data_IF_477205885159
#
_entry.id   IF_477205885159
#
_cell.length_a   1.000
_cell.length_b   1.000
_cell.length_c   1.000
_cell.angle_alpha   90.00
_cell.angle_beta   90.00
_cell.angle_gamma   90.00
#
_symmetry.space_group_name_H-M   'P 1'
#
loop_
_entity.id
_entity.type
_entity.pdbx_description
1 polymer ?
#
# COMPACT_ATOMS: atom_id res chain seq x y z
N UNK A 1 -24.44 -37.18 15.49
CA UNK A 1 -23.32 -36.32 15.38
C UNK A 1 -21.97 -37.13 14.67
N UNK A 2 -21.76 -36.19 13.56
CA UNK A 2 -20.89 -37.00 13.05
C UNK A 2 -19.17 -36.21 13.51
N UNK A 3 -18.55 -36.29 13.49
CA UNK A 3 -16.87 -36.46 13.76
C UNK A 3 -16.75 -36.20 12.87
N UNK A 4 -16.28 -34.82 13.39
CA UNK A 4 -15.58 -33.53 12.20
C UNK A 4 -14.08 -34.65 12.47
N UNK A 5 -13.19 -34.84 11.72
CA UNK A 5 -11.94 -34.77 11.37
C UNK A 5 -11.09 -34.01 10.55
N UNK A 6 -10.44 -33.12 11.32
CA UNK A 6 -9.44 -32.17 11.03
C UNK A 6 -8.61 -33.00 10.29
N UNK A 7 -8.48 -32.18 8.78
CA UNK A 7 -7.68 -32.87 8.21
C UNK A 7 -6.44 -31.71 8.05
N UNK A 8 -5.56 -31.80 8.39
CA UNK A 8 -4.13 -31.18 8.14
C UNK A 8 -4.09 -30.13 6.69
N UNK A 9 -3.87 -29.35 7.17
CA UNK A 9 -3.94 -28.44 5.67
C UNK A 9 -2.87 -28.59 4.55
N UNK A 10 -3.29 -29.26 3.81
CA UNK A 10 -2.41 -29.79 2.64
C UNK A 10 -2.95 -30.75 1.83
N UNK A 11 -4.19 -31.04 1.84
CA UNK A 11 -5.07 -31.60 1.38
C UNK A 11 -6.21 -30.96 1.14
N UNK A 12 -6.59 -30.11 -0.21
CA UNK A 12 -7.95 -29.42 -0.90
C UNK A 12 -9.13 -29.37 0.36
N UNK A 13 -8.05 -28.41 1.62
CA UNK A 13 -8.89 -27.88 2.42
C UNK A 13 -10.53 -26.97 1.60
N UNK A 14 -10.13 -26.25 0.65
CA UNK A 14 -11.22 -25.69 -0.52
C UNK A 14 -12.02 -26.72 -0.92
N UNK A 15 -12.10 -27.82 -1.32
CA UNK A 15 -12.60 -28.77 -1.65
C UNK A 15 -13.62 -29.41 -0.41
N UNK A 16 -13.39 -29.14 0.41
CA UNK A 16 -14.65 -29.48 1.97
C UNK A 16 -15.47 -28.24 1.95
N UNK A 17 -14.84 -27.17 1.79
CA UNK A 17 -15.94 -26.06 2.40
C UNK A 17 -17.39 -26.25 1.26
N UNK A 18 -16.79 -26.92 0.18
CA UNK A 18 -17.77 -26.54 -1.22
C UNK A 18 -18.73 -28.02 -1.21
N UNK A 19 -18.61 -28.93 0.03
CA UNK A 19 -19.39 -29.70 -0.13
C UNK A 19 -20.45 -29.61 0.68
N UNK A 20 -20.39 -28.57 1.51
CA UNK A 20 -21.64 -28.49 2.83
C UNK A 20 -22.55 -27.38 2.40
N UNK A 21 -23.84 -27.93 2.86
CA UNK A 21 -25.01 -26.70 2.40
C UNK A 21 -24.36 -25.17 2.98
N UNK A 22 -25.07 -24.20 2.47
CA UNK A 22 -25.29 -23.21 2.64
C UNK A 22 -25.45 -22.73 4.53
N UNK A 23 -26.13 -23.44 5.30
CA UNK A 23 -26.43 -23.01 6.46
C UNK A 23 -25.60 -23.52 7.29
N UNK A 24 -24.37 -24.30 6.99
CA UNK A 24 -23.19 -24.90 7.80
C UNK A 24 -22.01 -24.19 7.02
N UNK A 25 -21.83 -23.55 5.84
CA UNK A 25 -20.58 -23.16 5.52
C UNK A 25 -19.58 -21.83 6.13
N UNK A 26 -20.60 -20.94 6.64
CA UNK A 26 -19.80 -20.20 7.73
C UNK A 26 -19.37 -20.47 8.96
N UNK A 27 -19.75 -21.87 9.05
CA UNK A 27 -19.45 -22.71 10.19
C UNK A 27 -18.00 -23.20 10.19
N UNK A 28 -17.87 -23.93 8.85
CA UNK A 28 -16.94 -24.67 8.01
C UNK A 28 -15.73 -23.61 8.19
N UNK A 29 -15.83 -22.64 7.41
CA UNK A 29 -15.22 -21.38 7.15
C UNK A 29 -14.65 -20.98 8.42
N UNK A 30 -15.24 -20.76 9.49
CA UNK A 30 -14.26 -20.05 10.83
C UNK A 30 -13.56 -21.52 11.55
N UNK A 31 -14.02 -22.95 11.18
CA UNK A 31 -13.23 -23.89 11.68
C UNK A 31 -11.66 -24.27 10.78
N UNK A 32 -11.76 -23.89 9.51
CA UNK A 32 -10.52 -23.79 8.75
C UNK A 32 -9.83 -22.41 8.86
N UNK A 33 -10.62 -21.60 9.46
CA UNK A 33 -9.42 -20.11 9.44
C UNK A 33 -8.97 -20.58 10.83
N UNK A 34 -9.40 -20.91 11.96
CA UNK A 34 -9.16 -20.97 13.74
C UNK A 34 -8.13 -22.18 13.57
N UNK A 35 -8.44 -23.49 11.89
CA UNK A 35 -7.08 -24.11 12.10
C UNK A 35 -5.87 -23.92 11.63
N UNK A 36 -6.07 -22.86 10.50
CA UNK A 36 -4.93 -21.89 9.67
C UNK A 36 -3.70 -21.25 10.72
N UNK A 37 -4.81 -20.37 11.95
CA UNK A 37 -4.32 -19.35 12.72
C UNK A 37 -3.86 -20.32 13.72
N UNK A 38 -4.01 -21.18 13.92
CA UNK A 38 -3.33 -22.04 15.15
C UNK A 38 -1.93 -22.88 14.81
N UNK A 39 -1.60 -23.02 13.34
CA UNK A 39 -0.36 -23.14 13.18
C UNK A 39 0.51 -22.19 12.69
N UNK A 40 0.06 -21.48 12.06
CA UNK A 40 1.09 -19.99 12.20
C UNK A 40 1.37 -19.69 13.87
N UNK A 41 0.86 -19.83 14.88
CA UNK A 41 0.85 -19.66 16.08
C UNK A 41 2.31 -20.03 16.98
N UNK A 42 2.53 -21.37 16.28
CA UNK A 42 3.03 -22.14 16.68
C UNK A 42 5.01 -21.60 17.04
N UNK A 43 4.83 -20.26 15.89
CA UNK A 43 6.48 -19.65 16.00
C UNK A 43 6.53 -18.66 16.80
N UNK A 44 5.40 -17.83 17.69
CA UNK A 44 5.19 -16.68 18.06
C UNK A 44 6.15 -16.76 19.41
N UNK A 45 7.30 -15.74 19.71
CA UNK A 45 8.12 -15.77 20.74
C UNK A 45 7.57 -15.61 22.10
N UNK A 46 8.23 -16.56 22.80
CA UNK A 46 7.37 -16.80 24.32
C UNK A 46 7.28 -18.05 24.49
N UNK A 47 7.21 -18.97 23.71
CA UNK A 47 7.07 -20.53 23.46
C UNK A 47 5.52 -21.13 23.34
N UNK A 48 5.58 -22.30 23.71
CA UNK A 48 3.85 -22.86 23.42
C UNK A 48 3.02 -22.14 24.59
N UNK A 49 2.87 -22.01 25.85
CA UNK A 49 2.17 -21.43 26.30
C UNK A 49 1.78 -19.89 25.94
N UNK A 50 2.53 -18.59 25.58
CA UNK A 50 2.14 -17.61 24.89
C UNK A 50 1.58 -17.73 23.39
N UNK A 51 1.78 -19.09 22.51
CA UNK A 51 0.73 -19.24 21.59
C UNK A 51 -0.14 -20.13 21.73
N UNK A 52 -0.33 -20.34 22.67
CA UNK A 52 -1.69 -20.88 23.28
C UNK A 52 -2.92 -19.58 23.56
N UNK A 53 -2.16 -18.88 24.39
CA UNK A 53 -3.32 -17.41 24.30
C UNK A 53 -3.53 -16.82 23.32
N UNK A 54 -2.24 -16.65 22.24
CA UNK A 54 -2.57 -15.73 21.06
C UNK A 54 -3.53 -16.67 20.15
N UNK A 55 -3.76 -17.64 19.72
CA UNK A 55 -4.92 -18.82 19.62
C UNK A 55 -6.39 -18.42 20.23
N UNK A 56 -6.41 -18.20 21.41
CA UNK A 56 -7.39 -17.83 22.22
C UNK A 56 -7.76 -16.53 22.54
N UNK A 57 -7.32 -15.50 21.62
CA UNK A 57 -7.36 -13.95 21.49
C UNK A 57 -7.79 -14.05 20.16
N UNK A 58 -7.65 -14.51 19.37
CA UNK A 58 -7.82 -14.58 18.16
C UNK A 58 -9.33 -15.59 17.87
N UNK A 59 -9.51 -16.67 18.50
CA UNK A 59 -10.57 -17.58 18.61
C UNK A 59 -11.44 -16.83 19.37
N UNK A 60 -11.50 -15.71 19.99
CA UNK A 60 -12.36 -14.87 20.56
C UNK A 60 -12.84 -14.21 19.89
N UNK A 61 -12.20 -13.24 18.99
CA UNK A 61 -12.10 -12.13 18.28
C UNK A 61 -12.88 -12.38 16.52
N UNK A 62 -12.90 -13.40 16.69
CA UNK A 62 -13.62 -14.32 15.29
C UNK A 62 -14.94 -14.60 15.62
N UNK A 63 -14.67 -15.41 17.15
CA UNK A 63 -16.87 -15.50 17.81
C UNK A 63 -16.90 -13.93 17.65
N UNK A 64 -16.67 -12.71 18.32
CA UNK A 64 -17.18 -11.63 18.56
C UNK A 64 -17.79 -11.49 17.32
N UNK A 65 -17.06 -11.43 15.91
CA UNK A 65 -17.62 -10.99 14.61
C UNK A 65 -18.46 -12.26 14.17
N UNK A 66 -18.53 -12.87 13.92
CA UNK A 66 -19.19 -14.19 13.80
C UNK A 66 -20.81 -13.85 14.41
N UNK A 67 -20.79 -13.45 15.76
CA UNK A 67 -22.23 -13.41 16.38
C UNK A 67 -22.21 -11.23 16.03
N UNK A 68 -21.52 -10.73 15.84
CA UNK A 68 -22.03 -9.42 14.88
C UNK A 68 -22.40 -9.57 13.65
N UNK A 69 -22.90 -10.79 13.37
CA UNK A 69 -23.35 -11.23 11.49
C UNK A 69 -22.27 -10.84 10.21
N UNK A 70 -20.97 -10.77 10.68
CA UNK A 70 -19.71 -10.30 10.09
C UNK A 70 -19.13 -11.55 9.08
N UNK A 71 -19.80 -11.57 8.21
CA UNK A 71 -18.97 -12.92 6.75
C UNK A 71 -17.45 -12.71 6.97
N UNK A 72 -16.62 -14.37 7.05
CA UNK A 72 -15.64 -14.17 7.34
C UNK A 72 -15.32 -14.14 5.35
N UNK A 73 -13.92 -13.26 5.94
CA UNK A 73 -13.21 -12.50 4.54
C UNK A 73 -12.58 -14.04 3.78
N UNK A 74 -13.43 -14.74 2.44
CA UNK A 74 -13.19 -15.49 1.90
C UNK A 74 -12.18 -15.17 0.03
N UNK A 75 -11.21 -15.52 0.59
CA UNK A 75 -10.48 -15.36 -1.04
C UNK A 75 -10.62 -16.36 -1.59
N UNK A 76 -11.10 -17.82 -1.27
CA UNK A 76 -10.91 -18.97 -1.75
C UNK A 76 -11.85 -18.51 -3.31
N UNK A 77 -12.82 -18.02 -3.61
CA UNK A 77 -13.59 -17.63 -4.81
C UNK A 77 -12.36 -17.33 -5.91
N UNK A 78 -11.55 -16.44 -5.29
CA UNK A 78 -10.96 -15.64 -6.31
C UNK A 78 -9.36 -16.35 -6.58
N UNK A 79 -9.14 -17.62 -6.19
CA UNK A 79 -7.88 -18.09 -5.85
C UNK A 79 -8.57 -19.70 -6.77
N UNK A 80 -9.36 -19.47 -6.73
CA UNK A 80 -10.01 -20.66 -7.85
C UNK A 80 -10.50 -20.49 -9.11
N UNK A 81 -10.90 -19.49 -9.32
CA UNK A 81 -10.61 -18.32 -10.55
C UNK A 81 -9.53 -18.23 -11.20
N UNK A 82 -8.57 -18.21 -10.53
CA UNK A 82 -7.12 -17.96 -10.85
C UNK A 82 -6.45 -19.19 -11.37
N UNK A 83 -6.70 -20.08 -10.64
CA UNK A 83 -6.60 -21.56 -10.61
C UNK A 83 -7.10 -22.22 -11.99
N UNK A 84 -8.17 -21.47 -12.00
CA UNK A 84 -8.77 -22.12 -13.88
C UNK A 84 -8.39 -21.22 -14.86
N UNK A 85 -8.31 -20.07 -14.68
CA UNK A 85 -7.48 -19.15 -15.72
C UNK A 85 -6.24 -19.32 -16.12
N UNK A 86 -4.93 -19.95 -15.24
CA UNK A 86 -3.94 -20.33 -15.43
C UNK A 86 -3.58 -22.19 -15.38
N UNK A 87 -5.14 -22.53 -15.67
CA UNK A 87 -4.84 -24.16 -16.06
C UNK A 87 -4.98 -24.60 -17.14
N UNK A 88 -4.97 -25.94 -17.57
CA UNK A 88 -4.95 -26.63 -18.63
C UNK A 88 -6.19 -25.99 -19.58
N UNK A 89 -6.17 -25.63 -20.58
CA UNK A 89 -7.33 -25.06 -21.45
C UNK A 89 -7.86 -23.87 -20.70
N UNK A 90 -7.18 -22.67 -19.73
CA UNK A 90 -7.26 -21.29 -19.20
C UNK A 90 -7.08 -20.35 -20.05
N UNK A 91 -6.96 -18.86 -19.50
CA UNK A 91 -7.29 -18.06 -20.53
C UNK A 91 -5.33 -18.13 -21.07
N UNK A 92 -5.15 -17.58 -22.48
CA UNK A 92 -3.75 -17.45 -23.34
C UNK A 92 -2.41 -16.65 -22.59
N UNK A 93 -3.91 -15.18 -21.99
CA UNK A 93 -3.14 -14.15 -21.58
C UNK A 93 -2.77 -14.20 -20.42
N UNK A 94 -3.64 -14.44 -19.59
CA UNK A 94 -2.90 -14.93 -17.97
C UNK A 94 -1.92 -16.33 -18.15
N UNK A 95 -1.64 -17.31 -18.76
CA UNK A 95 -1.11 -18.34 -19.19
C UNK A 95 0.36 -17.64 -19.33
N UNK A 96 0.51 -16.37 -19.86
CA UNK A 96 1.58 -16.32 -20.64
C UNK A 96 2.13 -15.29 -19.17
N UNK A 97 1.55 -14.24 -18.35
CA UNK A 97 2.18 -13.35 -17.36
C UNK A 97 3.06 -14.28 -16.56
N UNK A 98 4.49 -13.46 -16.67
CA UNK A 98 5.25 -13.37 -15.50
C UNK A 98 5.20 -12.42 -14.31
N UNK A 99 5.85 -12.76 -13.24
CA UNK A 99 6.52 -11.54 -12.10
C UNK A 99 6.74 -10.03 -12.95
N UNK A 100 7.16 -10.47 -14.43
CA UNK A 100 7.97 -9.29 -14.85
C UNK A 100 6.84 -8.48 -15.65
N UNK A 101 6.31 -9.37 -16.24
CA UNK A 101 5.04 -8.71 -17.39
C UNK A 101 4.01 -8.08 -16.51
N UNK A 102 3.72 -8.71 -15.35
CA UNK A 102 2.23 -7.60 -14.20
C UNK A 102 3.17 -6.82 -13.54
N UNK A 103 4.41 -6.31 -13.53
CA UNK A 103 4.69 -4.84 -12.90
C UNK A 103 4.25 -3.63 -13.05
N UNK A 104 3.96 -3.31 -14.58
CA UNK A 104 3.11 -2.27 -14.96
C UNK A 104 1.63 -2.05 -14.39
N UNK A 105 0.95 -3.36 -14.24
CA UNK A 105 -0.51 -3.76 -14.03
C UNK A 105 -0.60 -3.16 -12.02
N UNK A 106 0.46 -3.47 -11.38
CA UNK A 106 0.29 -3.42 -10.16
C UNK A 106 0.82 -2.21 -9.74
N UNK A 107 1.48 -1.20 -10.41
CA UNK A 107 1.69 -0.36 -10.51
C UNK A 107 0.47 0.83 -10.91
N UNK A 108 -0.24 0.22 -11.82
CA UNK A 108 -1.56 1.19 -12.22
C UNK A 108 -2.56 0.99 -11.00
N UNK A 109 -2.77 -0.38 -10.93
CA UNK A 109 -4.04 -0.60 -9.78
C UNK A 109 -3.45 0.12 -8.07
N UNK A 110 -2.49 -0.11 -7.89
CA UNK A 110 -1.89 1.21 -6.60
C UNK A 110 -2.66 2.59 -7.09
N UNK A 111 -2.08 3.23 -8.16
CA UNK A 111 -2.16 4.61 -8.43
C UNK A 111 -3.84 4.78 -8.61
N UNK A 112 -4.49 3.82 -9.18
CA UNK A 112 -6.11 4.12 -9.04
C UNK A 112 -6.87 3.98 -7.93
N UNK A 113 -6.59 2.76 -7.35
CA UNK A 113 -6.44 2.93 -5.58
C UNK A 113 -6.32 4.01 -5.11
N UNK A 114 -5.10 4.95 -4.99
CA UNK A 114 -4.72 5.87 -4.60
C UNK A 114 -6.33 7.31 -5.12
N UNK A 115 -6.19 7.44 -6.37
CA UNK A 115 -6.82 8.23 -7.15
C UNK A 115 -8.50 8.23 -6.14
N UNK A 116 -9.04 6.89 -6.25
CA UNK A 116 -10.04 6.67 -5.43
C UNK A 116 -10.24 6.99 -3.95
N UNK A 117 -9.01 6.73 -3.31
CA UNK A 117 -9.36 7.08 -1.96
C UNK A 117 -9.04 9.09 -1.85
N UNK A 118 -8.06 10.02 -2.65
CA UNK A 118 -8.19 11.04 -2.94
C UNK A 118 -9.33 11.66 -3.38
N UNK A 119 -10.11 11.35 -4.44
CA UNK A 119 -11.10 11.54 -4.45
C UNK A 119 -12.57 11.61 -3.16
N UNK A 120 -12.69 10.45 -2.45
CA UNK A 120 -12.95 9.58 -1.25
C UNK A 120 -14.10 8.42 -2.22
N UNK A 121 -14.07 8.38 -3.34
CA UNK A 121 -14.95 7.13 -4.36
C UNK A 121 -14.93 5.79 -2.95
N UNK A 122 -16.10 5.33 -2.25
CA UNK A 122 -15.81 3.84 -2.14
C UNK A 122 -15.86 3.15 -2.68
N UNK A 123 -16.70 3.36 -4.14
CA UNK A 123 -16.76 2.66 -4.66
C UNK A 123 -15.47 2.21 -5.69
N UNK A 124 -15.32 3.11 -6.25
CA UNK A 124 -13.59 2.85 -6.77
C UNK A 124 -13.09 2.24 -6.47
N UNK A 125 -12.74 2.87 -4.99
CA UNK A 125 -11.63 2.35 -3.74
C UNK A 125 -12.03 0.64 -3.40
N UNK A 126 -13.06 0.34 -3.99
CA UNK A 126 -13.66 -1.24 -3.61
C UNK A 126 -13.44 -1.78 -4.64
N UNK A 127 -13.48 -1.30 -6.00
CA UNK A 127 -12.96 -1.97 -7.36
C UNK A 127 -11.22 -2.02 -7.19
N UNK A 128 -11.01 -1.22 -7.37
CA UNK A 128 -9.08 -0.85 -7.09
C UNK A 128 -8.31 -2.16 -5.89
N UNK A 129 -8.73 -1.99 -4.94
CA UNK A 129 -8.79 -2.68 -3.64
C UNK A 129 -8.86 -4.79 -4.36
N UNK A 130 -10.07 -4.75 -5.19
CA UNK A 130 -10.22 -6.14 -5.60
C UNK A 130 -9.35 -6.76 -6.83
N UNK A 131 -8.55 -5.47 -7.61
CA UNK A 131 -7.53 -5.51 -8.81
C UNK A 131 -6.36 -5.54 -7.82
N UNK A 132 -6.05 -4.64 -7.03
CA UNK A 132 -4.79 -5.51 -6.01
C UNK A 132 -4.44 -6.64 -5.79
N UNK A 133 -5.76 -7.01 -5.13
CA UNK A 133 -5.74 -8.51 -4.40
C UNK A 133 -6.21 -9.49 -5.55
N UNK A 134 -6.21 -9.03 -6.53
CA UNK A 134 -5.79 -10.07 -8.36
C UNK A 134 -4.37 -10.20 -8.37
N UNK A 135 -3.64 -8.65 -8.24
CA UNK A 135 -2.25 -9.46 -8.15
C UNK A 135 -1.89 -10.07 -7.37
N UNK A 136 -2.14 -9.92 -6.26
CA UNK A 136 -1.69 -10.77 -4.90
C UNK A 136 -2.19 -12.32 -5.22
N UNK A 137 -3.08 -12.48 -5.88
CA UNK A 137 -3.62 -14.10 -5.80
C UNK A 137 -2.54 -14.16 -7.51
N UNK A 138 -2.46 -13.80 -8.34
CA UNK A 138 -2.23 -14.55 -9.77
C UNK A 138 -0.28 -14.39 -9.56
N UNK A 139 0.00 -13.64 -8.85
CA UNK A 139 1.32 -13.55 -8.56
C UNK A 139 2.01 -14.78 -7.58
N UNK A 140 0.98 -15.24 -6.39
CA UNK A 140 1.04 -16.45 -5.46
C UNK A 140 0.52 -17.51 -6.15
N UNK A 141 -0.09 -17.56 -7.80
CA UNK A 141 -0.52 -19.01 -8.30
C UNK A 141 1.26 -19.13 -9.12
N UNK A 142 1.74 -17.98 -9.92
CA UNK A 142 3.01 -18.23 -10.62
C UNK A 142 4.14 -18.81 -9.36
N UNK A 143 4.02 -18.08 -8.32
CA UNK A 143 5.21 -18.78 -7.53
C UNK A 143 4.84 -19.92 -7.01
N UNK A 144 3.19 -20.65 -6.94
CA UNK A 144 3.20 -21.78 -7.01
C UNK A 144 3.60 -22.91 -8.12
N UNK A 145 3.25 -22.24 -9.37
CA UNK A 145 3.90 -22.76 -10.73
C UNK A 145 5.25 -23.15 -10.74
N UNK A 146 5.89 -22.40 -10.06
CA UNK A 146 7.70 -22.01 -10.54
C UNK A 146 8.16 -22.91 -8.93
N UNK A 147 7.71 -23.22 -8.44
CA UNK A 147 7.78 -24.44 -6.73
C UNK A 147 8.48 -23.36 -6.36
N UNK A 148 8.04 -21.95 -5.93
CA UNK A 148 9.33 -20.95 -5.13
C UNK A 148 8.48 -20.69 -3.88
N UNK A 149 7.02 -19.99 -3.88
CA UNK A 149 6.04 -20.08 -2.88
C UNK A 149 4.66 -20.32 -2.95
N UNK A 150 3.90 -20.38 -2.09
CA UNK A 150 2.53 -20.03 -2.32
C UNK A 150 1.43 -19.79 -1.65
N UNK A 151 0.31 -19.51 -1.85
CA UNK A 151 -0.82 -17.89 -1.20
C UNK A 151 -0.38 -18.51 0.05
N UNK A 152 -0.11 -19.64 0.34
CA UNK A 152 -0.44 -20.01 2.00
C UNK A 152 1.19 -19.54 2.71
N UNK A 153 2.08 -19.63 1.75
CA UNK A 153 3.50 -19.10 2.04
C UNK A 153 3.49 -17.76 2.33
N UNK A 154 2.65 -17.16 2.05
CA UNK A 154 2.45 -15.15 1.85
C UNK A 154 1.75 -15.16 2.86
N UNK A 155 0.45 -15.59 3.13
CA UNK A 155 -0.73 -15.20 4.37
C UNK A 155 0.08 -15.73 5.52
N UNK A 156 0.81 -16.82 5.73
CA UNK A 156 1.78 -16.73 6.43
C UNK A 156 2.71 -15.98 7.32
N UNK A 157 3.26 -15.82 6.43
CA UNK A 157 5.08 -14.76 6.70
C UNK A 157 4.24 -13.84 7.18
N UNK A 158 3.41 -13.07 6.41
CA UNK A 158 2.79 -11.76 6.89
C UNK A 158 2.06 -11.58 8.15
N UNK A 159 1.09 -12.88 8.30
CA UNK A 159 0.35 -13.13 9.68
C UNK A 159 1.20 -13.11 10.56
N UNK A 160 2.76 -13.94 10.74
CA UNK A 160 3.95 -14.52 11.64
C UNK A 160 4.38 -12.88 11.99
N UNK A 161 4.83 -11.89 11.02
CA UNK A 161 5.51 -10.93 11.05
C UNK A 161 4.24 -9.39 11.70
N UNK A 162 2.72 -9.72 11.65
CA UNK A 162 2.34 -8.84 11.98
C UNK A 162 1.89 -9.16 14.08
N UNK A 163 1.95 -10.50 14.12
CA UNK A 163 1.77 -10.75 15.77
C UNK A 163 3.65 -10.54 16.06
N UNK A 164 4.40 -10.85 15.42
CA UNK A 164 5.73 -10.15 15.84
C UNK A 164 6.11 -8.87 16.14
N UNK A 165 5.29 -7.84 15.11
CA UNK A 165 5.28 -6.75 15.44
C UNK A 165 4.59 -6.09 16.18
N UNK A 166 3.82 -6.84 16.59
CA UNK A 166 2.87 -6.02 17.84
C UNK A 166 2.36 -6.77 19.00
N UNK A 167 3.80 -6.60 19.83
CA UNK A 167 3.81 -7.57 20.67
C UNK A 167 2.70 -6.59 22.11
N UNK A 168 2.73 -5.52 21.73
CA UNK A 168 1.86 -4.68 22.82
C UNK A 168 0.32 -5.49 22.97
N UNK A 169 -0.33 -5.96 21.83
CA UNK A 169 -0.83 -6.95 21.38
C UNK A 169 -1.13 -8.76 21.74
N UNK A 170 0.03 -9.09 21.34
CA UNK A 170 -0.39 -10.40 21.29
C UNK A 170 0.88 -10.75 22.68
N UNK A 171 1.34 -9.87 23.31
CA UNK A 171 2.41 -10.91 24.27
C UNK A 171 1.56 -10.23 25.91
N UNK A 172 2.33 -10.81 26.95
CA UNK A 172 1.57 -10.44 28.67
C UNK A 172 1.68 -8.95 28.91
N UNK A 173 3.17 -8.40 28.38
CA UNK A 173 3.37 -7.34 28.61
C UNK A 173 2.55 -6.01 27.98
N UNK A 174 1.45 -6.38 27.24
CA UNK A 174 0.49 -5.23 26.74
C UNK A 174 -0.12 -3.99 27.65
N UNK A 175 -0.09 -4.32 28.98
CA UNK A 175 -0.91 -3.32 29.90
C UNK A 175 -0.22 -2.38 30.59
N UNK A 176 0.99 -2.30 30.70
CA UNK A 176 1.65 -1.21 30.97
C UNK A 176 2.09 -0.11 29.96
N UNK A 177 2.22 -0.44 28.81
CA UNK A 177 2.86 1.17 28.10
C UNK A 177 2.04 1.37 26.61
N UNK A 178 1.43 1.76 26.25
CA UNK A 178 0.60 1.77 25.38
C UNK A 178 1.31 3.43 24.48
N UNK A 179 1.82 3.82 25.39
CA UNK A 179 2.98 5.28 25.04
C UNK A 179 4.26 4.52 24.09
N UNK A 180 4.92 3.23 24.08
CA UNK A 180 5.91 3.02 23.52
C UNK A 180 5.73 1.85 22.38
N UNK A 181 4.39 1.79 21.90
CA UNK A 181 4.15 1.15 20.91
C UNK A 181 4.85 1.46 19.37
N UNK A 182 4.51 2.00 19.27
CA UNK A 182 5.13 2.79 17.87
C UNK A 182 6.50 3.00 17.72
N UNK A 183 7.26 3.59 18.88
CA UNK A 183 8.62 3.16 19.13
C UNK A 183 9.59 1.65 18.95
N UNK A 184 8.43 0.64 19.58
CA UNK A 184 8.79 -0.30 19.44
C UNK A 184 8.65 -1.20 18.32
N UNK A 185 7.80 -0.67 17.18
CA UNK A 185 7.79 -1.01 16.09
C UNK A 185 8.26 -0.87 15.00
N UNK A 186 9.34 0.33 14.92
CA UNK A 186 10.02 0.55 14.21
C UNK A 186 11.74 0.02 14.69
N UNK A 187 11.94 -0.43 15.91
CA UNK A 187 13.04 -0.86 16.35
C UNK A 187 13.13 -2.28 15.94
N UNK A 188 11.84 -2.72 16.07
CA UNK A 188 11.83 -4.19 15.97
C UNK A 188 12.11 -4.69 14.29
N UNK A 189 11.38 -3.54 13.21
CA UNK A 189 11.07 -3.51 11.88
C UNK A 189 12.77 -3.24 11.38
N UNK A 190 13.59 -2.56 12.38
CA UNK A 190 15.52 -2.56 12.02
C UNK A 190 16.42 -3.70 12.85
N UNK A 191 15.44 -4.35 13.62
CA UNK A 191 16.13 -5.90 13.81
C UNK A 191 16.55 -6.36 12.89
N UNK A 192 14.95 -6.86 12.01
CA UNK A 192 14.95 -7.65 11.00
C UNK A 192 15.49 -7.34 9.81
N UNK A 193 15.87 -5.88 9.48
CA UNK A 193 16.27 -5.53 8.30
C UNK A 193 17.88 -5.62 8.27
N UNK A 194 18.51 -5.75 9.65
CA UNK A 194 20.34 -5.73 9.62
C UNK A 194 20.75 -7.37 9.77
N UNK A 195 20.25 -8.04 9.61
CA UNK A 195 20.23 -9.37 8.95
C UNK A 195 20.59 -9.78 7.51
N UNK A 196 19.83 -8.77 6.73
CA UNK A 196 20.15 -8.82 5.19
C UNK A 196 21.03 -7.95 4.92
N UNK A 197 21.38 -6.90 5.18
CA UNK A 197 21.74 -5.64 4.45
C UNK A 197 22.98 -5.27 5.15
N UNK A 198 23.87 -4.89 4.37
CA UNK A 198 26.07 -4.34 4.50
C UNK A 198 25.66 -3.11 5.13
N UNK A 199 24.69 -2.64 4.12
CA UNK A 199 24.69 -0.68 4.29
C UNK A 199 23.32 -0.49 4.35
N UNK A 200 23.69 0.81 5.36
CA UNK A 200 22.10 1.21 6.16
C UNK A 200 21.10 1.61 5.02
N UNK A 201 21.68 2.42 3.47
CA UNK A 201 20.34 2.71 2.38
C UNK A 201 20.35 1.31 1.88
N UNK A 202 20.89 0.20 1.95
CA UNK A 202 20.56 -1.01 0.98
C UNK A 202 18.90 -1.88 1.18
N UNK A 203 18.08 -1.43 2.26
CA UNK A 203 16.88 -1.48 2.05
C UNK A 203 15.93 -0.73 2.04
N UNK A 204 16.40 0.64 1.72
CA UNK A 204 15.37 1.17 0.12
C UNK A 204 15.22 0.49 -1.20
N UNK A 205 14.07 0.83 -1.52
CA UNK A 205 13.35 0.06 -2.85
C UNK A 205 14.11 0.62 -3.97
N UNK A 206 15.38 0.15 -4.70
CA UNK A 206 15.58 1.57 -5.81
C UNK A 206 14.77 1.92 -6.67
N UNK A 207 13.89 0.75 -6.95
CA UNK A 207 12.83 1.00 -7.79
C UNK A 207 11.33 1.88 -7.19
N UNK A 208 11.46 2.55 -5.87
CA UNK A 208 9.93 3.54 -6.10
C UNK A 208 10.31 4.91 -7.02
N UNK A 209 9.09 5.35 -6.76
CA UNK A 209 8.77 6.54 -7.17
C UNK A 209 9.89 7.72 -6.78
N UNK A 210 10.62 8.65 -8.00
CA UNK A 210 11.89 9.34 -6.97
C UNK A 210 11.60 10.19 -5.92
N UNK A 211 10.44 10.88 -5.43
CA UNK A 211 10.31 11.36 -4.41
C UNK A 211 10.01 10.55 -3.16
N UNK A 212 9.17 9.14 -3.34
CA UNK A 212 9.22 8.67 -2.42
C UNK A 212 10.41 7.95 -1.98
N UNK A 213 11.37 7.58 -2.96
CA UNK A 213 12.48 7.37 -3.07
C UNK A 213 13.70 7.66 -1.68
N UNK A 214 13.58 9.10 -2.01
CA UNK A 214 13.86 10.69 -1.56
C UNK A 214 14.01 10.59 -0.46
N UNK A 215 12.69 10.49 0.08
CA UNK A 215 11.63 10.32 1.56
C UNK A 215 12.60 9.50 1.93
N UNK A 216 12.33 8.16 1.62
CA UNK A 216 12.94 6.85 2.08
C UNK A 216 14.49 6.65 2.45
N UNK A 217 15.20 7.27 1.95
CA UNK A 217 16.51 7.86 1.98
C UNK A 217 17.24 8.50 3.10
N UNK A 218 16.71 9.35 3.09
CA UNK A 218 16.48 10.64 4.20
C UNK A 218 15.65 10.03 5.69
N UNK A 219 14.86 9.28 5.69
CA UNK A 219 14.51 8.89 7.17
C UNK A 219 15.08 7.61 7.62
N UNK A 220 16.00 7.28 6.48
CA UNK A 220 17.08 6.13 7.33
C UNK A 220 18.65 6.86 7.96
N UNK A 221 18.26 8.01 6.56
CA UNK A 221 19.58 8.66 7.27
C UNK A 221 19.61 9.49 9.05
N UNK A 222 18.20 9.98 8.79
CA UNK A 222 18.09 10.56 10.10
C UNK A 222 18.04 9.31 11.83
N UNK A 223 17.52 8.88 11.10
CA UNK A 223 17.33 7.23 12.26
C UNK A 223 18.66 7.17 12.76
N UNK A 224 19.74 7.35 12.42
CA UNK A 224 21.52 7.41 13.24
C UNK A 224 22.03 8.82 13.19
N UNK A 225 21.02 9.88 12.96
CA UNK A 225 21.66 10.78 13.33
C UNK A 225 21.81 11.83 12.58
N UNK A 226 22.19 11.20 11.22
CA UNK A 226 22.10 12.30 9.94
C UNK A 226 21.11 13.03 9.42
N UNK A 227 20.51 14.05 10.29
CA UNK A 227 19.34 14.88 9.99
C UNK A 227 19.22 16.37 10.65
N UNK A 228 18.49 17.54 10.21
CA UNK A 228 18.68 18.57 10.93
C UNK A 228 17.84 18.40 12.39
N UNK A 229 18.12 19.37 13.45
CA UNK A 229 17.44 19.43 14.75
C UNK A 229 16.39 20.24 14.68
N UNK A 230 16.48 21.56 13.76
CA UNK A 230 15.25 22.07 13.70
C UNK A 230 14.45 22.14 12.26
N UNK A 231 13.38 22.41 12.32
CA UNK A 231 12.63 22.80 10.96
C UNK A 231 13.20 23.89 10.39
N UNK A 232 13.53 24.97 10.63
CA UNK A 232 14.18 26.09 10.17
C UNK A 232 15.52 25.82 9.30
N UNK A 233 16.31 25.04 10.07
CA UNK A 233 17.48 24.72 9.21
C UNK A 233 17.12 23.97 8.21
N UNK A 234 15.85 23.11 7.78
CA UNK A 234 16.05 22.22 7.13
C UNK A 234 15.05 22.76 5.79
N UNK A 235 14.67 24.37 6.08
CA UNK A 235 14.25 25.14 5.06
C UNK A 235 15.17 26.25 4.46
N UNK A 236 16.10 26.61 5.34
CA UNK A 236 16.95 27.29 4.93
C UNK A 236 17.93 26.66 4.12
N UNK A 237 18.08 25.12 4.08
CA UNK A 237 18.67 24.50 2.67
C UNK A 237 18.40 24.37 1.75
N UNK A 238 16.64 24.49 1.59
CA UNK A 238 16.16 24.64 0.54
C UNK A 238 16.40 26.17 -0.47
N UNK A 239 16.09 26.88 0.61
CA UNK A 239 16.25 28.56 0.30
C UNK A 239 17.89 28.65 -0.99
N UNK A 240 18.81 27.79 0.05
CA UNK A 240 20.22 27.55 -0.41
C UNK A 240 20.59 26.79 -1.47
N UNK A 241 19.53 25.15 -2.08
CA UNK A 241 19.82 24.38 -3.40
C UNK A 241 18.47 25.03 -4.26
N UNK A 242 17.82 26.39 -3.97
CA UNK A 242 17.26 26.96 -4.87
C UNK A 242 18.21 28.26 -5.19
N UNK A 243 19.03 28.76 -4.67
CA UNK A 243 19.84 29.79 -5.41
C UNK A 243 20.79 28.72 -6.03
N UNK A 244 21.49 27.75 -5.40
CA UNK A 244 22.19 27.34 -6.67
C UNK A 244 21.54 26.82 -8.09
N UNK A 245 20.42 26.06 -8.19
CA UNK A 245 19.81 26.15 -8.96
C UNK A 245 19.40 27.41 -10.15
N UNK A 246 19.00 28.50 -9.83
CA UNK A 246 19.05 29.89 -10.10
C UNK A 246 20.19 30.60 -10.77
N UNK A 247 21.58 29.87 -10.02
CA UNK A 247 22.73 30.60 -10.58
C UNK A 247 23.36 29.44 -12.05
N UNK A 248 22.92 28.10 -11.78
CA UNK A 248 23.08 27.27 -12.57
C UNK A 248 22.30 27.40 -13.83
N UNK A 249 20.93 27.98 -13.99
CA UNK A 249 20.37 28.58 -15.16
C UNK A 249 20.86 29.78 -15.91
N UNK A 250 21.69 30.65 -15.09
CA UNK A 250 22.29 31.44 -15.56
C UNK A 250 23.55 31.18 -16.67
N UNK A 251 24.14 30.25 -16.17
CA UNK A 251 25.47 29.49 -16.78
C UNK A 251 25.25 28.93 -18.31
N UNK A 252 23.56 28.95 -18.14
CA UNK A 252 23.50 28.16 -19.23
C UNK A 252 24.18 26.66 -19.50
N UNK A 253 24.63 26.62 -18.56
CA UNK A 253 25.14 24.78 -18.53
C UNK A 253 23.49 23.64 -17.98
N UNK A 254 23.06 23.07 -18.97
CA UNK A 254 22.04 22.20 -18.83
C UNK A 254 22.33 20.96 -17.72
N UNK A 255 23.54 20.71 -17.84
CA UNK A 255 24.15 19.25 -17.19
C UNK A 255 23.93 20.14 -15.53
N UNK A 256 24.43 20.91 -15.11
CA UNK A 256 24.74 21.34 -13.89
C UNK A 256 23.39 21.87 -13.49
N UNK A 257 22.21 22.37 -14.26
CA UNK A 257 21.17 23.39 -13.93
C UNK A 257 20.11 21.92 -13.60
N UNK A 258 20.72 20.64 -14.46
CA UNK A 258 20.08 19.05 -13.75
C UNK A 258 19.91 18.86 -12.58
N UNK A 259 21.49 19.17 -12.55
CA UNK A 259 21.93 18.60 -11.18
C UNK A 259 21.20 18.98 -9.91
N UNK A 260 21.44 20.60 -10.18
CA UNK A 260 20.95 21.55 -8.95
C UNK A 260 19.22 21.61 -8.68
N UNK A 261 18.50 20.93 -10.07
CA UNK A 261 17.01 20.67 -10.05
C UNK A 261 16.84 19.18 -9.14
N UNK A 262 17.70 18.50 -9.36
CA UNK A 262 18.05 17.38 -8.64
C UNK A 262 17.73 17.55 -7.01
N UNK A 263 18.94 18.58 -6.64
CA UNK A 263 18.85 18.77 -5.50
C UNK A 263 17.96 19.19 -4.29
N UNK A 264 17.45 20.56 -4.98
CA UNK A 264 16.04 21.55 -5.07
C UNK A 264 14.96 19.91 -4.66
N UNK A 265 14.69 19.29 -5.70
CA UNK A 265 13.51 18.20 -5.16
C UNK A 265 13.91 17.21 -4.30
N UNK A 266 15.02 16.69 -3.90
CA UNK A 266 15.72 15.90 -2.87
C UNK A 266 15.77 16.59 -1.15
N UNK A 267 16.08 17.65 -1.22
CA UNK A 267 15.88 18.63 0.05
C UNK A 267 14.09 19.02 0.15
N UNK A 268 13.68 19.32 -1.05
CA UNK A 268 11.86 19.58 -0.73
C UNK A 268 11.70 18.17 -0.11
N UNK A 269 11.99 16.79 -0.54
CA UNK A 269 11.56 15.93 -0.20
C UNK A 269 11.82 15.77 1.12
N UNK A 270 13.11 16.58 1.46
CA UNK A 270 12.89 15.61 3.22
C UNK A 270 11.96 17.32 3.74
N UNK A 271 12.04 17.93 3.62
CA UNK A 271 11.04 19.10 3.87
C UNK A 271 9.78 18.55 4.16
N UNK A 272 9.09 17.98 3.34
CA UNK A 272 8.04 17.38 3.68
C UNK A 272 8.31 16.28 4.68
N UNK A 273 9.50 15.58 4.53
CA UNK A 273 9.77 14.64 5.81
C UNK A 273 9.30 15.28 7.67
N UNK A 274 10.09 16.25 7.23
CA UNK A 274 9.85 17.00 8.32
C UNK A 274 8.68 17.49 9.25
N UNK A 275 8.03 17.80 8.16
CA UNK A 275 6.19 18.47 8.41
C UNK A 275 5.35 17.02 8.26
N UNK A 276 5.97 15.74 8.06
CA UNK A 276 4.95 14.68 8.29
C UNK A 276 4.54 14.20 6.94
N UNK A 277 4.23 15.03 5.62
CA UNK A 277 4.05 14.87 4.22
C UNK A 277 4.94 13.87 3.77
N UNK A 278 3.85 13.06 3.06
CA UNK A 278 4.45 12.09 2.01
C UNK A 278 4.15 12.86 0.52
N UNK A 279 5.80 13.36 -0.10
CA UNK A 279 6.00 13.83 -0.95
C UNK A 279 5.32 13.56 -2.31
N UNK A 280 5.24 12.12 -2.80
CA UNK A 280 4.82 11.51 -4.00
C UNK A 280 3.20 11.61 -4.03
N UNK A 281 2.57 11.53 -2.96
CA UNK A 281 1.32 11.52 -2.50
C UNK A 281 0.45 12.57 -2.76
N UNK A 282 1.45 13.74 -2.14
CA UNK A 282 1.13 15.31 -2.50
C UNK A 282 1.21 16.13 -3.75
N UNK A 283 2.49 15.51 -4.28
CA UNK A 283 2.15 15.74 -5.88
C UNK A 283 1.59 14.78 -7.07
N UNK A 284 1.09 13.55 -6.26
CA UNK A 284 -0.51 12.75 -7.50
C UNK A 284 -1.50 13.47 -7.36
N UNK A 285 -1.74 13.87 -5.98
CA UNK A 285 -3.02 14.97 -5.57
C UNK A 285 -2.78 16.10 -6.62
N UNK A 286 -2.10 16.42 -6.54
CA UNK A 286 -1.41 18.16 -7.73
C UNK A 286 -1.68 17.47 -8.92
N UNK A 287 -1.88 16.68 -9.18
CA UNK A 287 -1.45 16.53 -10.67
C UNK A 287 -3.11 15.75 -11.20
N UNK A 288 -4.16 15.48 -9.93
CA UNK A 288 -4.89 14.87 -10.04
C UNK A 288 -5.82 15.95 -10.31
N UNK A 289 -6.16 17.46 -8.99
CA UNK A 289 -6.60 18.61 -9.27
C UNK A 289 -6.36 19.56 -9.94
N UNK A 290 -4.84 19.35 -10.80
CA UNK A 290 -4.69 19.78 -12.33
C UNK A 290 -5.81 18.93 -13.43
N UNK A 291 -5.26 17.62 -13.88
CA UNK A 291 -6.66 17.57 -14.67
C UNK A 291 -8.16 17.73 -14.73
N UNK A 292 -8.50 17.65 -13.15
CA UNK A 292 -10.06 18.11 -12.93
C UNK A 292 -10.02 19.75 -13.38
N UNK A 293 -9.33 20.52 -13.33
CA UNK A 293 -9.55 21.85 -13.46
C UNK A 293 -9.08 22.44 -14.96
N UNK A 294 -8.05 21.27 -15.50
CA UNK A 294 -7.65 20.78 -16.83
C UNK A 294 -8.98 20.79 -17.65
N UNK A 295 -9.87 19.91 -17.16
CA UNK A 295 -11.11 19.05 -17.88
C UNK A 295 -11.89 20.37 -17.88
N UNK A 296 -12.14 20.98 -17.07
CA UNK A 296 -13.29 21.94 -17.10
C UNK A 296 -13.01 22.81 -18.04
N UNK A 297 -11.38 23.79 -18.41
CA UNK A 297 -11.17 24.84 -19.30
C UNK A 297 -11.23 23.77 -20.48
N UNK A 298 -11.09 22.22 -20.83
CA UNK A 298 -11.07 21.81 -22.05
C UNK A 298 -12.54 22.11 -22.27
N UNK A 299 -13.78 21.54 -21.53
CA UNK A 299 -14.54 21.93 -21.53
C UNK A 299 -15.40 22.98 -21.81
N UNK A 300 -15.04 24.48 -21.33
CA UNK A 300 -15.26 25.86 -21.97
C UNK A 300 -14.79 26.00 -23.38
N UNK A 301 -13.88 25.08 -23.33
CA UNK A 301 -12.76 25.46 -24.97
C UNK A 301 -13.75 25.01 -25.85
N UNK A 302 -14.72 23.74 -25.59
CA UNK A 302 -15.56 23.22 -26.88
C UNK A 302 -17.14 24.10 -26.49
N UNK A 303 -17.23 24.31 -25.97
CA UNK A 303 -18.43 24.70 -25.87
C UNK A 303 -18.42 26.31 -26.37
N UNK A 304 -17.21 26.84 -26.75
CA UNK A 304 -16.99 28.01 -27.65
C UNK A 304 -17.12 28.06 -28.45
N UNK A 305 -16.97 27.05 -29.06
CA UNK A 305 -16.76 26.27 -30.88
C UNK A 305 -15.80 27.36 -31.51
N UNK A 306 -14.71 27.54 -30.78
CA UNK A 306 -13.09 28.22 -30.92
C UNK A 306 -11.93 27.42 -30.70
N UNK A 307 -10.79 27.58 -31.37
CA UNK A 307 -10.25 26.42 -31.16
C UNK A 307 -8.92 26.91 -30.20
N UNK A 308 -8.46 26.52 -29.81
CA UNK A 308 -7.44 26.50 -28.59
C UNK A 308 -6.36 27.80 -29.04
N UNK A 309 -5.79 27.29 -29.95
CA UNK A 309 -4.85 28.52 -30.29
C UNK A 309 -5.32 30.15 -30.82
N UNK A 310 -6.97 30.23 -30.47
CA UNK A 310 -8.22 31.67 -30.85
C UNK A 310 -7.85 32.10 -29.30
N UNK A 311 -7.72 31.20 -27.92
CA UNK A 311 -7.88 32.04 -27.03
C UNK A 311 -6.36 32.75 -26.76
N UNK A 312 -6.08 33.26 -25.79
CA UNK A 312 -5.33 34.01 -25.49
C UNK A 312 -5.09 33.21 -23.76
N UNK A 313 -3.52 33.55 -22.68
CA UNK A 313 -3.52 32.84 -21.89
C UNK A 313 -4.42 33.10 -20.78
N UNK A 314 -4.87 34.50 -20.43
CA UNK A 314 -5.80 35.31 -19.76
C UNK A 314 -7.14 34.70 -19.87
N UNK A 315 -7.87 34.54 -20.99
CA UNK A 315 -8.96 33.65 -20.93
C UNK A 315 -8.84 32.40 -20.88
N UNK A 316 -8.03 31.43 -20.81
CA UNK A 316 -7.44 30.11 -20.84
C UNK A 316 -7.91 30.22 -18.87
N UNK A 317 -6.95 31.13 -18.46
CA UNK A 317 -6.63 31.75 -16.85
C UNK A 317 -7.97 31.82 -16.55
N UNK A 318 -8.91 32.65 -16.97
CA UNK A 318 -9.98 32.86 -16.66
C UNK A 318 -10.92 31.35 -16.60
N UNK A 319 -11.32 30.67 -17.37
CA UNK A 319 -11.52 28.87 -16.84
C UNK A 319 -11.08 28.61 -15.49
N UNK A 320 -10.00 28.39 -16.10
CA UNK A 320 -9.16 27.97 -14.82
C UNK A 320 -9.24 28.47 -13.01
N UNK A 321 -10.06 29.50 -13.69
CA UNK A 321 -9.89 30.47 -12.01
C UNK A 321 -11.78 30.07 -11.70
N UNK A 322 -12.43 29.71 -12.95
CA UNK A 322 -13.72 29.30 -12.48
C UNK A 322 -14.01 28.04 -12.10
N UNK A 323 -13.43 27.06 -12.45
CA UNK A 323 -13.03 25.51 -12.29
C UNK A 323 -12.49 25.85 -10.37
N UNK A 324 -11.81 26.23 -10.01
CA UNK A 324 -11.19 26.55 -8.52
C UNK A 324 -12.44 27.63 -8.19
N UNK A 325 -13.33 28.04 -8.33
CA UNK A 325 -14.35 28.73 -7.83
C UNK A 325 -15.71 27.62 -7.12
N UNK A 326 -15.36 26.69 -8.23
CA UNK A 326 -16.57 26.00 -8.60
C UNK A 326 -16.44 24.97 -7.20
N UNK A 327 -14.85 24.08 -7.44
CA UNK A 327 -14.01 23.16 -6.35
C UNK A 327 -14.28 23.61 -5.12
N UNK A 328 -14.72 24.85 -4.80
CA UNK A 328 -14.57 25.61 -3.61
C UNK A 328 -16.16 25.92 -3.43
N UNK A 329 -17.11 26.06 -3.87
CA UNK A 329 -18.40 25.93 -3.48
C UNK A 329 -18.63 24.26 -3.28
N UNK A 330 -18.49 23.62 -4.09
CA UNK A 330 -18.90 22.40 -3.63
C UNK A 330 -18.19 21.56 -2.85
N UNK A 331 -17.59 21.93 -1.80
CA UNK A 331 -16.96 21.64 -0.41
C UNK A 331 -17.38 22.46 0.50
N UNK A 332 -18.34 23.44 0.13
CA UNK A 332 -19.46 24.38 1.21
C UNK A 332 -20.92 23.70 1.42
N UNK A 333 -21.53 23.23 0.52
CA UNK A 333 -22.43 22.23 0.92
C UNK A 333 -22.48 21.15 1.53
N UNK A 334 -21.93 20.45 2.38
CA UNK A 334 -21.43 19.26 3.08
C UNK A 334 -20.99 19.31 4.72
N UNK A 335 -21.94 20.40 5.21
CA UNK A 335 -21.13 20.57 6.80
C UNK A 335 -22.63 20.26 7.06
#
# INVERSE_FOLDING_TARGET
MGTIEIIPLGTDAAGWERSFEEPYRPVVAYLVRTSYVRDVVHTVPGGPAMAEKVRQMIDDALKEEAAQGHMPFDMMPIVDVMARLRGPNGCPWDIAQTHRTLRRFLLEEVYEMLDAIDQGDDAGMREELGDVLYQVVIHSRIGEEEGLFSAQDIVRDITEKMIRRHPHVFSEKSLENKGESVLNWDRLKQGEKRQHHDQMLDGVVKGLPSLLQAYKLQEKAAKVGFDWDKDEDVLAKLDEEWQEFQEALQEQDGDHAEEEAGDVLFVFANVCRHFHIEPECALHRANSKFRRRFSHVEQRVKESGRSWNEFSLDELDSFWKEAKDLERRGCGDGE
#
